data_IF_667918610253
#
_entry.id   IF_667918610253
#
_cell.length_a   1.000
_cell.length_b   1.000
_cell.length_c   1.000
_cell.angle_alpha   90.00
_cell.angle_beta   90.00
_cell.angle_gamma   90.00
#
_symmetry.space_group_name_H-M   'P 1'
#
loop_
_entity.id
_entity.type
_entity.pdbx_description
1 polymer ?
#
# COMPACT_ATOMS: atom_id res chain seq x y z
N UNK A 1 -7.53 14.36 19.76
CA UNK A 1 -7.07 13.84 18.41
C UNK A 1 -5.29 14.08 18.50
N UNK A 2 -4.67 13.07 18.43
CA UNK A 2 -3.47 13.25 18.59
C UNK A 2 -2.84 12.82 17.34
N UNK A 3 -2.44 14.03 16.03
CA UNK A 3 -1.70 12.94 14.90
C UNK A 3 -0.32 12.38 14.79
N UNK A 4 0.19 12.71 15.75
CA UNK A 4 1.95 12.36 15.93
C UNK A 4 1.31 10.67 16.28
N UNK A 5 0.90 10.73 17.34
CA UNK A 5 0.60 9.44 17.97
C UNK A 5 -0.07 8.64 16.99
N UNK A 6 -0.83 8.93 16.22
CA UNK A 6 -1.92 8.34 14.84
C UNK A 6 -0.86 7.78 13.82
N UNK A 7 -0.27 8.76 13.40
CA UNK A 7 0.76 8.19 12.44
C UNK A 7 2.09 7.20 13.02
N UNK A 8 2.45 7.52 14.28
CA UNK A 8 3.67 6.72 14.85
C UNK A 8 2.52 5.42 14.90
N UNK A 9 1.22 4.95 15.18
CA UNK A 9 0.75 3.53 15.40
C UNK A 9 0.31 2.84 14.02
N UNK A 10 0.00 3.65 12.99
CA UNK A 10 0.09 3.04 11.87
C UNK A 10 1.37 3.00 11.16
N UNK A 11 2.57 3.39 11.17
CA UNK A 11 4.13 3.01 11.11
C UNK A 11 4.01 1.87 11.47
N UNK A 12 3.84 1.54 13.15
CA UNK A 12 4.21 0.37 13.91
C UNK A 12 3.29 -0.99 13.23
N UNK A 13 2.28 -0.24 12.86
CA UNK A 13 1.65 -1.50 12.12
C UNK A 13 2.04 -1.88 10.88
N UNK A 14 2.55 -1.13 9.59
CA UNK A 14 3.23 -1.24 9.03
C UNK A 14 4.73 -2.06 9.19
N UNK A 15 5.38 -2.01 10.21
CA UNK A 15 6.42 -2.88 10.87
C UNK A 15 6.10 -4.20 10.62
N UNK A 16 5.11 -4.44 11.86
CA UNK A 16 4.33 -6.07 11.31
C UNK A 16 4.14 -6.76 10.24
N UNK A 17 3.68 -5.50 9.59
CA UNK A 17 2.61 -6.15 8.05
C UNK A 17 4.08 -6.22 6.92
N UNK A 18 4.95 -5.61 6.74
CA UNK A 18 6.00 -5.54 6.67
C UNK A 18 6.88 -7.07 6.61
N UNK A 19 6.59 -7.53 8.49
CA UNK A 19 7.54 -8.56 8.60
C UNK A 19 6.73 -9.85 8.09
N UNK A 20 5.52 -10.07 8.17
CA UNK A 20 4.54 -10.89 7.66
C UNK A 20 4.71 -10.97 6.12
N UNK A 21 4.94 -9.83 5.31
CA UNK A 21 4.80 -9.94 3.93
C UNK A 21 6.00 -10.64 3.70
N UNK A 22 7.31 -10.49 4.50
CA UNK A 22 8.45 -10.98 3.73
C UNK A 22 8.37 -11.66 3.71
N UNK A 23 7.52 -12.74 4.55
CA UNK A 23 7.56 -14.17 4.85
C UNK A 23 7.11 -15.26 3.82
N UNK A 24 6.64 -14.43 2.82
CA UNK A 24 5.97 -14.83 1.38
C UNK A 24 6.75 -14.48 0.11
N UNK A 25 7.66 -13.67 0.49
CA UNK A 25 8.89 -13.20 -0.45
C UNK A 25 9.97 -14.17 -1.32
N UNK A 26 10.19 -14.60 -2.52
CA UNK A 26 10.95 -15.64 -2.94
C UNK A 26 12.12 -15.35 -1.96
N UNK A 27 12.94 -16.05 -1.64
CA UNK A 27 14.79 -15.94 -1.13
C UNK A 27 15.73 -16.74 -1.86
N UNK A 28 16.99 -16.18 -1.89
CA UNK A 28 17.72 -17.04 -3.00
C UNK A 28 18.60 -16.66 -1.67
N UNK A 29 19.69 -18.25 -1.79
CA UNK A 29 21.36 -17.94 -1.03
C UNK A 29 22.20 -17.51 -1.61
N UNK A 30 22.81 -16.62 0.27
CA UNK A 30 23.97 -15.90 -0.33
C UNK A 30 25.50 -15.86 0.67
N UNK A 31 26.88 -15.90 0.36
CA UNK A 31 27.60 -16.02 1.13
C UNK A 31 28.17 -14.69 1.62
N UNK A 32 28.26 -14.61 3.70
CA UNK A 32 28.09 -13.18 3.18
C UNK A 32 29.38 -13.42 4.76
N UNK A 33 30.79 -12.98 4.40
CA UNK A 33 31.56 -12.61 4.79
C UNK A 33 31.42 -12.11 6.46
N UNK A 34 31.99 -12.45 7.18
CA UNK A 34 32.00 -12.10 8.80
C UNK A 34 33.87 -11.83 9.28
N UNK A 35 33.99 -11.50 10.55
CA UNK A 35 35.22 -10.97 10.55
C UNK A 35 35.80 -12.67 10.99
N UNK A 36 34.88 -13.71 11.54
CA UNK A 36 35.35 -15.02 11.98
C UNK A 36 35.28 -16.06 10.80
N UNK A 37 34.55 -15.82 9.31
CA UNK A 37 34.23 -16.57 8.75
C UNK A 37 33.60 -16.29 7.61
N UNK A 38 32.96 -16.92 6.98
CA UNK A 38 31.66 -17.41 6.22
C UNK A 38 30.58 -17.51 6.45
N UNK A 39 29.03 -16.63 6.54
CA UNK A 39 28.01 -17.25 6.53
C UNK A 39 27.39 -17.78 5.54
N UNK A 40 26.99 -19.27 5.17
CA UNK A 40 25.72 -19.10 4.48
C UNK A 40 24.30 -18.71 4.89
N UNK A 41 23.84 -17.91 4.49
CA UNK A 41 22.03 -17.51 4.43
C UNK A 41 21.23 -16.65 2.93
N UNK A 42 20.33 -16.19 3.28
CA UNK A 42 19.57 -16.10 2.45
C UNK A 42 19.23 -14.69 2.57
N UNK A 43 18.65 -14.09 1.26
CA UNK A 43 18.16 -12.77 1.26
C UNK A 43 17.04 -12.60 0.24
N UNK A 44 15.99 -11.57 0.45
CA UNK A 44 15.20 -11.51 -0.57
C UNK A 44 15.53 -11.43 -2.18
N UNK A 45 15.12 -12.57 -2.95
CA UNK A 45 15.63 -12.99 -3.94
C UNK A 45 15.34 -11.88 -5.38
N UNK A 46 13.93 -10.98 -5.11
CA UNK A 46 13.81 -9.84 -6.37
C UNK A 46 13.76 -8.77 -5.53
N UNK A 47 14.30 -7.27 -6.15
CA UNK A 47 13.79 -6.24 -5.52
C UNK A 47 12.63 -6.10 -5.25
N UNK A 48 12.19 -4.56 -3.80
CA UNK A 48 11.31 -4.53 -3.31
C UNK A 48 11.20 -3.59 -3.65
N UNK A 49 9.74 -2.84 -4.21
CA UNK A 49 9.32 -1.44 -5.19
C UNK A 49 8.50 -1.20 -3.80
N UNK A 50 8.11 -0.25 -3.16
CA UNK A 50 7.10 0.78 -2.26
C UNK A 50 6.39 1.57 -2.91
N UNK A 51 5.17 1.11 -3.20
CA UNK A 51 4.15 2.27 -3.61
C UNK A 51 3.48 3.08 -2.66
N UNK A 52 3.65 4.35 -2.17
CA UNK A 52 2.78 5.09 -1.71
C UNK A 52 1.38 5.91 -2.32
N UNK A 53 0.12 5.71 -1.63
CA UNK A 53 -0.71 7.00 -2.38
C UNK A 53 -0.87 7.52 -1.48
N UNK A 54 -0.32 8.51 -1.83
CA UNK A 54 -0.47 10.11 -0.85
C UNK A 54 -1.77 10.38 -1.01
N UNK A 55 -2.18 10.95 0.55
CA UNK A 55 -1.35 11.36 1.55
C UNK A 55 -1.09 10.29 2.93
N UNK A 56 -2.37 9.69 3.19
CA UNK A 56 -3.28 8.71 4.10
C UNK A 56 -1.07 8.03 3.73
N UNK A 57 -1.25 7.42 2.72
CA UNK A 57 -0.09 6.10 2.34
C UNK A 57 1.16 5.97 3.36
N UNK A 58 1.33 7.66 3.68
CA UNK A 58 3.20 7.73 4.02
C UNK A 58 3.43 7.27 5.32
N UNK A 59 2.56 7.19 6.54
CA UNK A 59 2.98 6.77 7.93
C UNK A 59 3.16 4.94 7.39
N UNK A 60 1.94 4.60 6.98
CA UNK A 60 2.08 3.54 6.39
C UNK A 60 3.53 2.88 5.94
N UNK A 61 4.07 3.46 4.89
CA UNK A 61 4.96 3.41 4.29
C UNK A 61 6.15 3.44 5.04
N UNK A 62 6.25 4.32 5.69
CA UNK A 62 7.59 4.63 6.84
C UNK A 62 7.76 3.46 7.50
N UNK A 63 6.35 2.72 8.16
CA UNK A 63 6.53 1.73 8.82
C UNK A 63 7.51 0.31 7.82
N UNK A 64 7.05 0.54 6.78
CA UNK A 64 7.37 -0.62 5.17
C UNK A 64 9.23 -0.89 5.31
N UNK A 65 9.37 1.39 5.07
CA UNK A 65 10.72 1.55 5.17
C UNK A 65 11.69 0.91 5.98
N UNK A 66 11.29 1.09 7.66
CA UNK A 66 12.14 0.89 8.77
C UNK A 66 12.15 -0.88 8.78
N UNK A 67 11.83 -1.90 7.83
CA UNK A 67 11.79 -3.12 7.58
C UNK A 67 12.69 -3.45 6.51
N UNK A 68 12.26 -2.66 5.15
CA UNK A 68 12.90 -3.04 3.82
C UNK A 68 13.72 -2.40 3.32
N UNK A 69 15.02 -2.32 3.91
CA UNK A 69 16.16 -1.29 4.41
C UNK A 69 16.42 -0.89 2.22
N UNK A 70 16.65 -2.03 1.56
CA UNK A 70 17.18 -1.72 0.35
C UNK A 70 16.10 -1.25 -0.78
N UNK A 71 14.89 -1.31 -0.36
CA UNK A 71 13.69 -0.97 -1.04
C UNK A 71 13.77 0.46 -1.94
N UNK A 72 13.37 0.30 -3.14
CA UNK A 72 13.04 1.49 -3.75
C UNK A 72 11.69 1.85 -3.73
N UNK A 73 11.38 3.42 -3.79
CA UNK A 73 10.62 4.04 -3.01
C UNK A 73 9.59 5.12 -4.64
N UNK A 74 8.41 4.64 -4.68
CA UNK A 74 7.43 5.17 -5.60
C UNK A 74 6.40 6.11 -4.74
N UNK A 75 5.63 7.27 -5.55
CA UNK A 75 4.39 8.21 -4.62
C UNK A 75 3.62 8.26 -5.61
N UNK A 76 2.51 7.90 -5.55
CA UNK A 76 1.49 8.38 -6.40
C UNK A 76 0.15 8.76 -5.85
N UNK A 77 -0.52 10.19 -6.22
CA UNK A 77 -1.30 10.53 -6.03
C UNK A 77 -2.83 10.25 -6.58
N UNK A 78 -3.87 10.36 -5.84
CA UNK A 78 -5.23 9.17 -6.40
C UNK A 78 -5.94 10.24 -5.68
N UNK A 79 -7.37 10.97 -6.24
CA UNK A 79 -7.84 11.91 -5.51
C UNK A 79 -9.33 11.79 -6.99
N UNK A 80 -10.61 11.39 -5.98
CA UNK A 80 -12.08 11.98 -6.52
C UNK A 80 -12.07 13.22 -7.01
N UNK A 81 -12.23 13.18 -8.63
CA UNK A 81 -12.92 14.48 -9.22
C UNK A 81 -14.39 14.34 -9.33
N UNK A 82 -15.37 14.63 -8.75
CA UNK A 82 -16.74 14.98 -9.13
C UNK A 82 -16.85 16.02 -10.91
N UNK A 83 -17.41 15.44 -11.32
CA UNK A 83 -18.26 16.18 -12.89
C UNK A 83 -19.43 17.24 -12.34
N UNK A 84 -19.35 18.14 -11.86
CA UNK A 84 -20.81 19.43 -12.05
C UNK A 84 -22.10 18.30 -12.32
N UNK A 85 -22.98 18.18 -11.14
CA UNK A 85 -24.32 17.52 -11.66
C UNK A 85 -24.48 15.95 -11.83
N UNK A 86 -23.67 15.52 -11.38
CA UNK A 86 -24.13 13.99 -11.32
C UNK A 86 -23.17 12.84 -10.50
N UNK A 87 -24.12 12.06 -9.39
CA UNK A 87 -23.23 11.32 -8.55
C UNK A 87 -21.32 10.56 -9.60
N UNK A 88 -21.52 10.59 -10.29
CA UNK A 88 -20.36 10.17 -11.34
C UNK A 88 -19.31 10.85 -10.83
N UNK A 89 -18.27 9.96 -10.33
CA UNK A 89 -17.13 10.40 -9.85
C UNK A 89 -16.43 9.50 -10.74
N UNK A 90 -14.70 10.11 -10.98
CA UNK A 90 -13.70 9.81 -11.87
C UNK A 90 -12.43 9.14 -10.84
N UNK A 91 -11.70 8.77 -10.73
CA UNK A 91 -10.17 8.61 -10.01
C UNK A 91 -9.25 9.03 -10.45
N UNK A 92 -8.72 10.51 -10.47
CA UNK A 92 -8.04 11.19 -10.87
C UNK A 92 -5.96 10.61 -10.40
N UNK A 93 -5.28 9.95 -11.55
CA UNK A 93 -4.09 9.75 -10.87
C UNK A 93 -3.23 10.76 -11.70
N UNK A 94 -2.87 11.65 -10.51
CA UNK A 94 -2.26 13.11 -11.53
C UNK A 94 -1.11 12.68 -11.38
N UNK A 95 -0.48 12.79 -10.15
CA UNK A 95 1.08 12.78 -10.07
C UNK A 95 1.38 11.24 -9.49
N UNK A 96 2.86 10.96 -10.89
CA UNK A 96 3.42 9.47 -10.48
C UNK A 96 4.70 10.02 -10.37
N UNK A 97 5.57 9.55 -9.43
CA UNK A 97 7.11 9.74 -9.19
C UNK A 97 7.89 7.85 -8.73
N UNK A 98 7.93 6.88 -9.56
CA UNK A 98 8.32 6.04 -8.95
C UNK A 98 9.11 5.61 -10.33
N UNK A 99 10.50 4.56 -9.71
CA UNK A 99 11.31 3.60 -9.86
C UNK A 99 10.59 2.73 -10.64
N UNK A 100 10.96 2.08 -11.83
CA UNK A 100 10.97 1.19 -12.68
C UNK A 100 10.82 -0.11 -11.70
N UNK A 101 9.30 -0.85 -11.94
CA UNK A 101 8.63 -1.96 -11.04
C UNK A 101 8.83 -3.10 -11.84
N UNK A 102 9.39 -3.54 -12.85
CA UNK A 102 9.30 -4.37 -13.79
C UNK A 102 10.41 -5.08 -13.31
N UNK A 103 9.56 -6.99 -13.27
CA UNK A 103 10.07 -7.98 -12.40
C UNK A 103 10.71 -7.65 -11.06
N UNK A 104 10.30 -6.86 -10.47
CA UNK A 104 10.27 -6.95 -9.20
C UNK A 104 9.03 -6.59 -8.05
N UNK A 105 9.19 -7.18 -6.92
CA UNK A 105 7.88 -7.22 -6.00
C UNK A 105 7.65 -5.75 -5.47
N UNK A 106 6.27 -5.48 -6.08
CA UNK A 106 5.66 -4.12 -6.16
C UNK A 106 4.62 -3.58 -4.78
N UNK A 107 4.82 -3.07 -3.58
CA UNK A 107 4.29 -3.32 -2.51
C UNK A 107 3.54 -2.06 -2.37
N UNK A 108 2.16 -1.92 -2.89
CA UNK A 108 1.33 -0.66 -3.06
C UNK A 108 0.65 -0.46 -1.51
N UNK A 109 0.60 1.11 -0.95
CA UNK A 109 0.44 0.78 0.37
C UNK A 109 -0.14 2.17 0.40
N UNK A 110 -1.71 1.80 1.35
CA UNK A 110 -2.87 2.96 1.61
C UNK A 110 -3.60 2.01 2.78
N UNK A 111 -3.57 3.51 3.76
CA UNK A 111 -4.37 2.63 5.18
C UNK A 111 -5.53 2.40 4.75
N UNK A 112 -6.41 2.50 3.92
CA UNK A 112 -7.56 2.31 3.56
C UNK A 112 -8.31 1.52 2.18
N UNK A 113 -9.03 0.82 2.38
CA UNK A 113 -9.55 -0.10 1.40
C UNK A 113 -11.19 0.27 1.90
N UNK A 114 -11.99 0.97 0.99
CA UNK A 114 -13.01 1.14 1.23
C UNK A 114 -13.60 0.68 0.44
N UNK A 115 -13.70 1.34 -0.56
CA UNK A 115 -14.85 0.69 -2.14
C UNK A 115 -13.55 -0.18 -2.95
N UNK A 116 -12.33 0.16 -2.42
CA UNK A 116 -11.37 -0.33 -3.46
C UNK A 116 -11.37 0.35 -4.80
N UNK A 117 -12.32 1.21 -5.25
CA UNK A 117 -12.40 1.85 -7.10
C UNK A 117 -10.58 2.73 -7.11
N UNK A 118 -10.38 3.62 -5.66
CA UNK A 118 -9.08 4.02 -6.04
C UNK A 118 -7.65 3.19 -6.03
N UNK A 119 -7.69 1.93 -5.32
CA UNK A 119 -6.47 0.87 -5.58
C UNK A 119 -6.38 0.32 -6.49
N UNK A 120 -7.48 0.09 -7.38
CA UNK A 120 -7.82 -0.78 -8.70
C UNK A 120 -7.70 0.63 -9.84
N UNK A 121 -8.06 2.05 -9.98
CA UNK A 121 -7.58 2.79 -10.72
C UNK A 121 -5.99 3.26 -10.77
N UNK A 122 -5.16 3.13 -9.39
CA UNK A 122 -3.80 3.55 -9.44
C UNK A 122 -3.22 2.01 -10.07
N UNK A 123 -3.65 0.97 -9.76
CA UNK A 123 -2.87 -0.43 -10.16
C UNK A 123 -2.81 -0.47 -11.47
N UNK A 124 -4.47 -0.01 -12.42
CA UNK A 124 -4.60 -0.06 -13.70
C UNK A 124 -3.11 0.67 -14.34
N UNK A 125 -3.32 2.11 -13.44
CA UNK A 125 -2.13 2.85 -14.70
C UNK A 125 -0.97 2.42 -14.19
N UNK A 126 -0.72 1.93 -13.11
CA UNK A 126 0.82 1.15 -13.11
C UNK A 126 0.83 0.04 -13.82
N UNK A 127 0.35 -0.70 -13.91
CA UNK A 127 0.02 -2.22 -14.49
C UNK A 127 0.38 -1.59 -16.01
N UNK A 128 -0.64 -0.66 -16.47
CA UNK A 128 -0.43 -0.47 -18.12
C UNK A 128 1.27 -0.28 -18.54
N UNK A 129 1.91 0.76 -17.66
CA UNK A 129 3.47 0.53 -17.82
C UNK A 129 4.47 -0.36 -17.52
N UNK A 130 4.17 -1.64 -16.96
CA UNK A 130 5.36 -2.20 -16.73
C UNK A 130 4.78 -3.17 -15.68
N UNK A 131 4.99 -4.51 -15.43
CA UNK A 131 5.07 -5.63 -15.22
C UNK A 131 5.47 -6.19 -14.09
N UNK A 132 4.74 -5.70 -12.82
CA UNK A 132 5.91 -6.63 -11.67
C UNK A 132 5.34 -7.79 -11.81
N UNK A 133 6.82 -8.52 -10.94
CA UNK A 133 6.78 -9.79 -10.77
C UNK A 133 5.65 -10.43 -9.78
N UNK A 134 5.45 -9.95 -8.79
CA UNK A 134 4.36 -9.98 -7.41
C UNK A 134 3.94 -8.46 -7.42
N UNK A 135 2.51 -8.31 -6.93
CA UNK A 135 1.67 -7.26 -6.03
C UNK A 135 1.08 -7.45 -4.94
N UNK A 136 1.67 -6.53 -4.22
CA UNK A 136 1.21 -6.99 -2.53
C UNK A 136 0.43 -5.21 -2.29
N UNK A 137 -0.64 -5.33 -1.61
CA UNK A 137 -1.29 -4.41 -1.70
C UNK A 137 -2.17 -4.26 0.07
N UNK A 138 -0.98 -2.93 0.95
CA UNK A 138 -1.18 -3.44 2.24
C UNK A 138 -1.82 -1.90 2.52
N UNK A 139 -3.09 -2.84 3.54
CA UNK A 139 -4.35 -1.43 4.00
C UNK A 139 -4.16 -1.77 5.26
N UNK A 140 -4.39 -0.88 6.53
CA UNK A 140 -4.34 -0.85 7.63
C UNK A 140 -6.19 -1.62 8.07
N UNK A 141 -7.09 -0.91 7.28
CA UNK A 141 -8.20 -1.20 7.12
C UNK A 141 -9.03 -1.68 6.12
N UNK A 142 -9.49 -2.45 6.12
CA UNK A 142 -10.87 -2.63 4.69
C UNK A 142 -12.23 -2.96 4.72
N UNK A 143 -12.78 -3.25 3.98
CA UNK A 143 -14.28 -3.60 3.95
C UNK A 143 -14.53 -4.72 3.34
N UNK A 144 -15.71 -5.88 3.47
CA UNK A 144 -15.62 -6.81 2.54
C UNK A 144 -16.29 -6.23 0.95
N UNK A 145 -16.98 -5.26 0.95
CA UNK A 145 -17.48 -4.83 0.04
C UNK A 145 -15.93 -4.22 -1.12
N UNK A 146 -15.01 -3.56 -0.59
CA UNK A 146 -13.82 -2.82 -0.77
C UNK A 146 -13.09 -4.19 -1.59
N UNK A 147 -12.91 -5.58 -0.44
CA UNK A 147 -12.45 -6.44 -1.07
C UNK A 147 -12.77 -7.17 -2.33
N UNK A 148 -14.39 -7.54 -2.27
CA UNK A 148 -14.60 -8.26 -3.19
C UNK A 148 -14.65 -7.30 -4.71
N UNK A 149 -14.44 -6.00 -4.53
CA UNK A 149 -14.22 -5.31 -5.41
C UNK A 149 -12.94 -5.10 -6.01
N UNK A 150 -12.34 -5.22 -5.29
CA UNK A 150 -10.39 -5.66 -5.54
C UNK A 150 -10.20 -6.75 -6.26
N UNK A 151 -10.75 -7.92 -5.77
CA UNK A 151 -10.49 -9.54 -6.34
C UNK A 151 -10.89 -9.41 -7.33
N UNK A 152 -12.06 -8.87 -8.18
CA UNK A 152 -12.76 -8.99 -9.56
C UNK A 152 -11.89 -7.87 -10.47
N UNK A 153 -11.12 -6.91 -10.13
CA UNK A 153 -10.76 -6.29 -10.95
C UNK A 153 -9.22 -5.84 -10.64
N UNK A 154 -7.97 -6.86 -10.18
CA UNK A 154 -6.86 -7.02 -9.90
C UNK A 154 -6.33 -8.18 -10.67
N UNK A 155 -5.47 -8.39 -11.23
CA UNK A 155 -4.18 -9.67 -12.12
C UNK A 155 -4.16 -10.64 -11.20
N UNK A 156 -4.20 -11.41 -11.29
CA UNK A 156 -4.03 -13.07 -10.43
C UNK A 156 -2.69 -13.21 -9.43
N UNK A 157 -1.41 -12.31 -9.59
CA UNK A 157 -0.04 -12.31 -9.08
C UNK A 157 -0.37 -11.04 -7.85
N UNK A 158 -1.46 -11.07 -7.72
CA UNK A 158 -1.82 -9.72 -6.32
C UNK A 158 -2.59 -10.19 -5.28
N UNK A 159 -1.65 -9.69 -4.11
CA UNK A 159 -2.10 -10.24 -3.10
C UNK A 159 -2.44 -9.12 -2.04
N UNK A 160 -2.96 -9.17 -1.22
CA UNK A 160 -3.91 -7.90 -0.38
C UNK A 160 -3.40 -8.51 1.30
N UNK A 161 -3.11 -7.40 1.76
CA UNK A 161 -2.98 -7.67 3.24
C UNK A 161 -3.68 -6.60 4.11
N UNK A 162 -4.22 -7.38 4.90
CA UNK A 162 -5.23 -6.22 5.72
C UNK A 162 -5.17 -6.36 7.31
N UNK A 163 -4.77 -5.44 7.97
CA UNK A 163 -4.75 -5.85 9.44
C UNK A 163 -5.71 -5.78 10.44
N UNK A 164 -6.66 -4.99 9.75
CA UNK A 164 -8.23 -5.45 10.32
C UNK A 164 -9.03 -5.39 9.29
N UNK A 165 -10.40 -5.98 9.42
CA UNK A 165 -11.34 -6.44 8.55
C UNK A 165 -12.16 -5.81 9.64
N UNK A 166 -13.15 -3.90 9.10
CA UNK A 166 -14.28 -3.47 9.35
C UNK A 166 -15.68 -3.81 9.07
N UNK A 167 -16.85 -3.67 9.12
CA UNK A 167 -18.05 -4.37 8.59
C UNK A 167 -18.86 -3.58 7.75
N UNK A 168 -18.43 -2.51 7.52
CA UNK A 168 -19.65 -1.59 6.51
C UNK A 168 -19.44 -0.64 5.84
N UNK A 169 -19.54 -0.01 4.65
CA UNK A 169 -19.44 1.69 4.31
C UNK A 169 -20.76 1.86 4.97
N UNK A 170 -20.56 3.47 5.00
CA UNK A 170 -21.84 4.43 5.00
C UNK A 170 -22.19 5.12 3.71
N UNK A 171 -23.10 5.63 4.24
CA UNK A 171 -23.70 6.66 2.50
C UNK A 171 -22.52 7.06 2.40
N UNK A 172 -21.88 8.22 2.81
CA UNK A 172 -20.76 8.37 2.51
C UNK A 172 -19.28 8.06 1.62
N UNK A 173 -19.48 6.76 1.90
CA UNK A 173 -18.20 5.65 1.41
C UNK A 173 -17.22 5.89 2.29
N UNK A 174 -17.78 6.00 3.70
CA UNK A 174 -16.68 6.14 5.02
C UNK A 174 -16.62 4.61 5.79
N UNK A 175 -15.78 4.06 6.00
CA UNK A 175 -15.15 2.58 6.77
C UNK A 175 -16.36 3.03 8.02
N UNK A 176 -17.15 2.00 8.76
CA UNK A 176 -17.81 1.35 9.92
C UNK A 176 -17.45 0.63 10.56
N UNK A 177 -16.93 0.70 11.84
CA UNK A 177 -16.62 2.01 12.58
C UNK A 177 -15.46 2.90 11.92
N UNK A 178 -14.92 2.45 11.26
CA UNK A 178 -13.57 2.63 10.93
C UNK A 178 -12.77 3.64 11.52
N UNK A 179 -12.12 4.42 10.83
CA UNK A 179 -11.28 5.63 11.29
C UNK A 179 -11.36 7.10 11.25
N UNK A 180 -12.13 7.36 9.88
CA UNK A 180 -12.64 9.03 9.71
C UNK A 180 -11.53 8.60 8.07
N UNK A 181 -11.19 9.84 8.05
CA UNK A 181 -10.33 10.31 6.83
C UNK A 181 -8.97 10.32 7.21
N UNK A 182 -8.01 9.27 6.98
CA UNK A 182 -6.60 9.19 7.44
C UNK A 182 -5.59 10.01 6.96
N UNK A 183 -5.68 10.75 6.24
CA UNK A 183 -4.95 12.15 5.20
C UNK A 183 -4.88 13.14 6.21
N UNK A 184 -6.30 13.03 6.53
CA UNK A 184 -6.73 14.67 7.83
C UNK A 184 -5.78 14.63 8.71
N UNK A 185 -6.65 13.31 9.55
CA UNK A 185 -6.04 12.51 10.73
C UNK A 185 -4.45 12.87 11.13
N UNK A 186 -3.73 12.15 9.75
CA UNK A 186 -2.10 12.16 9.72
C UNK A 186 -1.72 13.33 9.60
N UNK A 187 -2.53 14.32 8.62
CA UNK A 187 -1.50 15.89 8.22
C UNK A 187 -2.11 17.08 8.06
N UNK A 188 -3.40 16.46 8.87
CA UNK A 188 -4.29 17.74 8.92
C UNK A 188 -5.34 18.33 7.40
N UNK A 189 -6.58 18.91 8.04
CA UNK A 189 -7.77 18.93 6.90
C UNK A 189 -6.92 19.57 5.48
N UNK A 190 -7.51 18.72 4.74
CA UNK A 190 -7.46 19.73 3.05
C UNK A 190 -8.22 20.90 2.78
N UNK A 191 -7.46 21.73 2.49
CA UNK A 191 -8.50 23.38 1.98
C UNK A 191 -9.28 22.74 0.41
#
# INVERSE_FOLDING_TARGET
>A
NDSMRFRKNIERIGEIMAYELSKTLDYKNIDVQTPLGIKHTTTIAEPVVLCSILRAGLALHQGFMSFFDNAENGFVSAYRHHYDNDDKFEILVEYQAAPSFEGKNLILIDPMLATGQSLVAVLHKLHLEQKPKEIHIAVVIATPEGIEYLEKNVPSNCHLWVAALDEKLNEHNYIVPGLGDAGDLAYGIKL
#
